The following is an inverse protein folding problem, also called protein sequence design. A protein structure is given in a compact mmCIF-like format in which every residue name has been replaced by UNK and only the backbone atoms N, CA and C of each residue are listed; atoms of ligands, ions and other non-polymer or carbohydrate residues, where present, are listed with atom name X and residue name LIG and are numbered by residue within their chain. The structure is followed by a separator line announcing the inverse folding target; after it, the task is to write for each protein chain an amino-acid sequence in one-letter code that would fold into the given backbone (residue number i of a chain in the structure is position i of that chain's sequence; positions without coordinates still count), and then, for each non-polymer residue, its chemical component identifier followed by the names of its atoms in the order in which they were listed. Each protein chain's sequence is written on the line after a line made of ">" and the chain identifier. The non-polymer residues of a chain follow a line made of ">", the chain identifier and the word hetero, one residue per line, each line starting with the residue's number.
data_IF_095979106756
#
_entry.id   IF_095979106756
#
_cell.length_a   1.000
_cell.length_b   1.000
_cell.length_c   1.000
_cell.angle_alpha   90.00
_cell.angle_beta   90.00
_cell.angle_gamma   90.00
#
_symmetry.space_group_name_H-M   'P 1'
#
loop_
_entity.id
_entity.type
_entity.pdbx_description
1 polymer ?
#
# COMPACT_ATOMS: atom_id res chain seq x y z
N UNK A 1 16.20 -9.73 -10.34
CA UNK A 1 15.00 -10.55 -10.47
C UNK A 1 14.51 -11.19 -9.13
N UNK A 2 15.21 -11.34 -8.15
CA UNK A 2 14.46 -11.24 -6.26
C UNK A 2 13.99 -10.35 -5.55
N UNK A 3 14.33 -9.02 -6.32
CA UNK A 3 13.88 -7.92 -5.13
C UNK A 3 13.29 -7.07 -5.48
N UNK A 4 13.36 -7.06 -6.81
CA UNK A 4 11.96 -6.04 -7.89
C UNK A 4 10.83 -7.05 -7.73
N UNK A 5 9.98 -8.26 -7.17
CA UNK A 5 9.14 -9.28 -6.93
C UNK A 5 9.26 -8.97 -5.51
N UNK A 6 9.90 -8.91 -4.61
CA UNK A 6 9.53 -8.75 -3.20
C UNK A 6 9.16 -7.16 -3.13
N UNK A 7 9.92 -5.99 -3.82
CA UNK A 7 9.51 -4.68 -3.79
C UNK A 7 7.52 -4.89 -4.23
N UNK A 8 7.18 -5.37 -5.10
CA UNK A 8 5.78 -5.41 -5.66
C UNK A 8 4.94 -6.02 -5.11
N UNK A 9 5.24 -7.08 -4.07
CA UNK A 9 4.86 -7.60 -3.11
C UNK A 9 4.45 -6.90 -1.90
N UNK A 10 5.09 -6.04 -1.69
CA UNK A 10 5.14 -4.75 -0.05
C UNK A 10 4.39 -3.36 -0.61
N UNK A 11 4.23 -3.47 -2.00
CA UNK A 11 3.57 -2.27 -2.16
C UNK A 11 1.96 -2.63 -1.78
N UNK A 12 1.88 -3.73 -2.71
CA UNK A 12 0.59 -4.68 -2.58
C UNK A 12 -0.26 -4.49 -1.30
N UNK A 13 0.79 -5.48 -0.72
CA UNK A 13 0.34 -5.07 0.82
C UNK A 13 -0.43 -4.25 1.87
N UNK A 14 0.33 -2.92 1.17
CA UNK A 14 0.22 -1.56 1.89
C UNK A 14 -1.17 -0.99 1.01
N UNK A 15 -1.53 -1.74 -0.53
CA UNK A 15 -2.92 -1.32 -0.78
C UNK A 15 -3.79 -1.91 -0.55
N UNK A 16 -3.42 -3.38 -0.26
CA UNK A 16 -4.36 -4.36 0.28
C UNK A 16 -4.72 -3.78 1.90
N UNK A 17 -3.93 -3.65 2.51
CA UNK A 17 -4.01 -2.90 4.31
C UNK A 17 -5.12 -1.49 3.99
N UNK A 18 -5.01 -0.52 2.51
CA UNK A 18 -5.52 0.58 2.23
C UNK A 18 -7.03 0.01 2.10
N UNK A 19 -7.46 -0.86 1.28
CA UNK A 19 -8.22 -1.20 0.95
C UNK A 19 -9.43 -1.88 2.08
N UNK A 20 -8.67 -2.60 3.13
CA UNK A 20 -9.37 -2.97 4.10
C UNK A 20 -9.86 -1.87 5.27
N UNK A 21 -8.74 -1.20 5.22
CA UNK A 21 -9.36 0.21 6.67
C UNK A 21 -10.47 0.89 5.71
N UNK A 22 -10.07 1.19 3.66
CA UNK A 22 -11.50 1.71 3.36
C UNK A 22 -12.95 1.07 3.38
N UNK A 23 -12.93 -0.38 3.07
CA UNK A 23 -14.14 -0.96 3.59
C UNK A 23 -14.79 -0.72 5.26
N UNK A 24 -13.70 -0.66 6.05
CA UNK A 24 -14.36 -0.32 7.31
C UNK A 24 -14.41 0.77 7.70
N UNK A 25 -14.24 1.85 7.14
CA UNK A 25 -15.18 2.95 7.04
C UNK A 25 -13.76 4.18 8.48
N UNK A 26 -12.97 3.33 8.23
CA UNK A 26 -11.44 4.57 8.92
C UNK A 26 -11.09 5.40 8.65
N UNK A 27 -10.07 6.03 9.32
CA UNK A 27 -9.47 7.25 9.26
C UNK A 27 -9.42 7.84 8.01
N UNK A 28 -9.71 8.71 7.21
CA UNK A 28 -9.07 9.24 5.82
C UNK A 28 -7.43 9.16 5.28
N UNK A 29 -7.13 9.79 6.65
CA UNK A 29 -5.92 10.11 6.50
C UNK A 29 -4.62 9.14 6.86
N UNK A 30 -5.29 7.70 7.48
CA UNK A 30 -4.85 6.56 7.64
C UNK A 30 -4.69 5.67 6.06
N UNK A 31 -5.57 5.25 5.51
CA UNK A 31 -5.89 5.16 4.31
C UNK A 31 -5.29 5.49 3.49
N UNK A 32 -4.65 7.27 3.44
CA UNK A 32 -3.88 7.93 2.55
C UNK A 32 -2.59 7.77 2.69
N UNK A 33 -1.83 7.31 4.11
CA UNK A 33 -0.70 6.91 4.41
C UNK A 33 -0.49 5.77 3.81
N UNK A 34 -1.32 4.78 3.90
CA UNK A 34 -1.07 2.96 2.93
C UNK A 34 -0.75 3.14 1.59
N UNK A 35 -2.08 4.01 1.13
CA UNK A 35 -1.59 4.36 -0.63
C UNK A 35 -0.42 4.70 -1.14
N UNK A 36 0.28 6.08 0.48
CA UNK A 36 1.37 6.57 -0.80
C UNK A 36 2.49 6.10 -0.41
N UNK A 37 2.37 5.17 0.59
CA UNK A 37 3.18 4.22 1.07
C UNK A 37 3.89 2.93 0.05
N UNK A 38 2.61 2.53 -0.50
CA UNK A 38 2.56 1.61 -1.81
C UNK A 38 3.43 2.37 -3.01
N UNK A 39 2.79 3.30 -3.35
CA UNK A 39 3.43 4.18 -3.89
C UNK A 39 4.84 4.55 -4.28
N UNK A 40 5.27 4.88 -2.91
CA UNK A 40 6.60 5.41 -2.81
C UNK A 40 7.61 4.05 -3.02
N UNK A 41 7.18 2.65 -2.50
CA UNK A 41 7.65 1.83 -2.76
C UNK A 41 7.82 0.75 -4.28
N UNK A 42 6.70 1.12 -4.92
CA UNK A 42 6.88 0.90 -6.22
C UNK A 42 7.29 1.74 -7.12
N UNK A 43 8.22 2.62 -6.34
CA UNK A 43 9.11 3.94 -6.91
C UNK A 43 8.53 4.79 -8.06
N UNK A 44 8.00 5.50 -7.65
CA UNK A 44 7.88 6.95 -8.86
C UNK A 44 9.48 7.36 -9.64
#
# INVERSE_FOLDING_TARGET
>A
MKNEDLTLKIAKLFNDIADLLEIKGENPFRIRAYRRASQNIEGF
#
